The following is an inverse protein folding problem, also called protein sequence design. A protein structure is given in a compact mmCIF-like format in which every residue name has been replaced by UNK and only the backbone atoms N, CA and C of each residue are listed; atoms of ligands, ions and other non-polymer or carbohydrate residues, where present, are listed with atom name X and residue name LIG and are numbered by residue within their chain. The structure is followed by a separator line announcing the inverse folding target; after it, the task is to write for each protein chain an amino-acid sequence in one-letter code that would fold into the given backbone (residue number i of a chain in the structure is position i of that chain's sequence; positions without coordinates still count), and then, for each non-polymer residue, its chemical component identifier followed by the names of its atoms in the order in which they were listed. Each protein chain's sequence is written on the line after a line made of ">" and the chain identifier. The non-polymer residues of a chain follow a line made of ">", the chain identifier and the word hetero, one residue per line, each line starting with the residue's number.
data_IF_055038926405
#
_entry.id   IF_055038926405
#
_cell.length_a   1.000
_cell.length_b   1.000
_cell.length_c   1.000
_cell.angle_alpha   90.00
_cell.angle_beta   90.00
_cell.angle_gamma   90.00
#
_symmetry.space_group_name_H-M   'P 1'
#
loop_
_entity.id
_entity.type
_entity.pdbx_description
1 polymer ?
#
# COMPACT_ATOMS: atom_id res chain seq x y z
N UNK A 1 0.24 15.61 -10.48
CA UNK A 1 0.23 15.41 -9.54
C UNK A 1 -1.35 15.77 -8.74
N UNK A 2 -1.99 17.12 -9.06
CA UNK A 2 -3.36 17.61 -8.59
C UNK A 2 -4.51 16.69 -9.45
N UNK A 3 -4.02 16.00 -10.65
CA UNK A 3 -5.13 15.07 -11.18
C UNK A 3 -5.58 14.01 -10.48
N UNK A 4 -4.37 13.30 -9.90
CA UNK A 4 -4.95 12.27 -9.10
C UNK A 4 -5.30 12.69 -7.89
N UNK A 5 -4.73 13.60 -6.85
CA UNK A 5 -5.91 14.10 -5.56
C UNK A 5 -7.14 14.31 -5.77
N UNK A 6 -7.68 15.01 -7.28
CA UNK A 6 -9.01 15.21 -7.64
C UNK A 6 -9.46 13.62 -7.86
N UNK A 7 -8.65 12.50 -8.58
CA UNK A 7 -9.80 11.21 -8.81
C UNK A 7 -9.92 10.76 -7.67
N UNK A 8 -8.90 11.04 -6.28
CA UNK A 8 -9.12 10.09 -5.40
C UNK A 8 -10.16 10.62 -4.49
N UNK A 9 -10.38 12.34 -4.01
CA UNK A 9 -11.61 12.89 -3.52
C UNK A 9 -12.73 12.81 -4.37
N UNK A 10 -12.81 12.96 -5.73
CA UNK A 10 -14.08 12.51 -6.46
C UNK A 10 -14.38 10.88 -6.08
N UNK A 11 -13.37 9.96 -6.26
CA UNK A 11 -13.43 8.34 -5.64
C UNK A 11 -13.98 8.29 -3.96
N UNK A 12 -13.65 9.09 -2.89
CA UNK A 12 -13.99 8.86 -1.45
C UNK A 12 -15.36 9.68 -1.78
N UNK A 13 -16.05 10.66 -2.94
CA UNK A 13 -17.11 11.48 -2.43
C UNK A 13 -17.96 10.03 -3.01
N UNK A 14 -17.43 9.58 -3.93
CA UNK A 14 -18.61 9.02 -4.59
C UNK A 14 -19.10 7.29 -3.88
N UNK A 15 -17.37 7.11 -3.08
CA UNK A 15 -17.96 6.13 -2.04
C UNK A 15 -18.81 6.06 -0.83
N UNK A 16 -18.72 7.52 -0.44
CA UNK A 16 -19.85 8.23 0.20
C UNK A 16 -21.16 8.14 -0.07
N UNK A 17 -21.56 8.39 -1.08
CA UNK A 17 -22.78 8.42 -2.17
C UNK A 17 -23.51 7.20 -1.87
N UNK A 18 -22.39 6.34 -2.08
CA UNK A 18 -23.14 4.60 -2.41
C UNK A 18 -23.09 3.71 -1.14
N UNK A 19 -22.45 4.33 -0.15
CA UNK A 19 -22.13 3.51 1.23
C UNK A 19 -23.87 2.42 2.01
N UNK A 20 -24.74 3.08 1.47
CA UNK A 20 -26.05 2.70 2.13
C UNK A 20 -26.19 0.91 1.16
N UNK A 21 -25.63 0.91 -0.21
CA UNK A 21 -26.11 0.09 -1.06
C UNK A 21 -24.70 -1.16 -0.61
N UNK A 22 -25.21 -2.29 0.16
CA UNK A 22 -24.20 -2.96 0.27
C UNK A 22 -23.90 -3.85 -0.70
N UNK A 23 -24.84 -4.24 -1.62
CA UNK A 23 -24.15 -4.87 -3.13
C UNK A 23 -22.97 -4.10 -3.67
N UNK A 24 -23.22 -2.64 -3.96
CA UNK A 24 -22.41 -2.34 -4.66
C UNK A 24 -21.02 -2.23 -4.03
N UNK A 25 -21.21 -2.01 -2.82
CA UNK A 25 -19.46 -2.31 -1.98
C UNK A 25 -19.06 -3.51 -2.09
N UNK A 26 -19.71 -4.64 -1.91
CA UNK A 26 -19.44 -5.90 -2.41
C UNK A 26 -18.55 -6.00 -3.85
N UNK A 27 -19.47 -5.73 -4.79
CA UNK A 27 -19.09 -5.82 -6.54
C UNK A 27 -17.76 -4.59 -6.02
N UNK A 28 -17.76 -3.11 -5.69
CA UNK A 28 -16.45 -2.74 -5.69
C UNK A 28 -15.49 -3.21 -4.78
N UNK A 29 -15.20 -4.18 -3.81
CA UNK A 29 -14.27 -4.83 -3.41
C UNK A 29 -14.05 -6.42 -4.40
N UNK A 30 -14.66 -6.60 -5.00
CA UNK A 30 -14.39 -8.03 -5.58
C UNK A 30 -13.91 -7.84 -6.79
N UNK A 31 -13.79 -6.20 -7.38
CA UNK A 31 -13.26 -5.70 -8.47
C UNK A 31 -12.03 -5.05 -8.26
N UNK A 32 -11.84 -4.63 -7.03
CA UNK A 32 -11.11 -3.75 -6.77
C UNK A 32 -9.48 -5.27 -6.45
N UNK A 33 -10.18 -6.44 -5.91
CA UNK A 33 -9.53 -7.61 -5.58
C UNK A 33 -9.16 -8.16 -7.07
N UNK A 34 -9.80 -7.85 -8.20
CA UNK A 34 -9.52 -8.44 -9.19
C UNK A 34 -8.32 -7.36 -9.89
N UNK A 35 -8.76 -6.15 -9.84
CA UNK A 35 -7.78 -5.26 -10.44
C UNK A 35 -6.48 -5.43 -9.73
N UNK A 36 -6.22 -5.74 -8.55
CA UNK A 36 -5.15 -6.12 -8.06
C UNK A 36 -3.74 -7.09 -8.54
N UNK A 37 -4.94 -8.50 -8.80
CA UNK A 37 -4.03 -9.59 -9.35
C UNK A 37 -4.16 -9.21 -10.68
N UNK A 38 -5.03 -8.43 -11.42
CA UNK A 38 -4.44 -7.89 -13.31
C UNK A 38 -3.19 -6.86 -13.05
N UNK A 39 -3.00 -6.19 -12.07
CA UNK A 39 -1.68 -5.06 -12.07
C UNK A 39 -0.69 -5.90 -11.82
N UNK A 40 -1.03 -6.77 -10.71
CA UNK A 40 0.45 -8.03 -10.36
C UNK A 40 0.53 -8.02 -11.22
N UNK A 41 0.06 -9.35 -12.21
CA UNK A 41 0.02 -9.51 -13.47
C UNK A 41 0.97 -8.80 -14.59
N UNK A 42 0.22 -7.75 -14.43
CA UNK A 42 1.10 -6.97 -15.77
C UNK A 42 2.31 -6.02 -15.50
N UNK A 43 2.23 -6.14 -14.19
CA UNK A 43 3.68 -5.36 -13.09
C UNK A 43 4.78 -6.99 -13.94
N UNK A 44 4.25 -7.88 -13.82
CA UNK A 44 5.47 -9.10 -13.51
C UNK A 44 5.40 -9.29 -15.14
N UNK A 45 4.78 -9.02 -16.38
CA UNK A 45 5.27 -8.83 -17.78
C UNK A 45 5.86 -7.89 -17.74
N UNK A 46 5.82 -6.32 -17.16
CA UNK A 46 6.16 -5.20 -17.74
C UNK A 46 7.41 -5.21 -16.90
N UNK A 47 8.09 -6.56 -15.69
CA UNK A 47 9.31 -6.27 -15.13
C UNK A 47 9.79 -7.07 -15.94
N UNK A 48 9.61 -8.65 -16.33
CA UNK A 48 10.05 -9.55 -17.02
C UNK A 48 10.33 -9.53 -18.51
N UNK A 49 9.61 -8.73 -19.21
CA UNK A 49 10.12 -7.95 -20.60
C UNK A 49 11.55 -7.01 -20.41
N UNK A 50 11.61 -6.55 -19.35
CA UNK A 50 12.40 -4.86 -19.04
C UNK A 50 14.40 -5.92 -19.22
N UNK A 51 14.84 -5.80 -20.07
CA UNK A 51 16.30 -6.30 -20.06
C UNK A 51 17.07 -5.77 -19.30
N UNK A 52 16.82 -4.37 -19.14
CA UNK A 52 17.42 -3.36 -17.90
C UNK A 52 16.56 -4.07 -16.58
N UNK A 53 15.49 -4.46 -16.40
CA UNK A 53 16.03 -4.44 -15.08
C UNK A 53 15.71 -6.07 -15.09
N UNK A 54 15.48 -6.75 -16.09
CA UNK A 54 16.34 -8.59 -15.54
C UNK A 54 17.96 -8.88 -15.13
N UNK A 55 18.60 -8.20 -15.94
CA UNK A 55 20.22 -7.89 -15.89
C UNK A 55 20.30 -7.14 -14.58
N UNK A 56 19.86 -6.19 -13.70
CA UNK A 56 20.11 -5.64 -12.99
C UNK A 56 18.89 -6.07 -11.58
N UNK A 57 18.21 -7.16 -11.85
CA UNK A 57 17.47 -7.99 -10.94
C UNK A 57 18.03 -7.87 -9.45
N UNK A 58 19.52 -8.82 -9.57
CA UNK A 58 19.67 -8.60 -8.26
C UNK A 58 20.53 -7.44 -7.32
N UNK A 59 20.61 -6.51 -8.24
CA UNK A 59 20.88 -4.94 -7.55
C UNK A 59 19.74 -4.80 -7.30
N UNK A 60 18.78 -4.29 -8.13
CA UNK A 60 17.63 -4.16 -7.20
C UNK A 60 16.81 -5.05 -6.38
N UNK A 61 16.65 -5.79 -6.76
CA UNK A 61 16.05 -6.97 -5.73
C UNK A 61 17.24 -7.06 -3.97
N UNK A 62 18.62 -7.28 -4.03
CA UNK A 62 19.14 -6.39 -2.94
C UNK A 62 18.85 -5.07 -2.34
N UNK A 63 18.56 -4.43 -2.98
CA UNK A 63 18.07 -3.05 -2.86
C UNK A 63 16.63 -3.21 -2.28
N UNK A 64 16.01 -3.92 -2.97
CA UNK A 64 14.77 -3.78 -2.33
C UNK A 64 14.14 -4.62 -1.11
N UNK A 65 14.98 -5.38 -0.87
CA UNK A 65 15.85 -6.05 0.39
C UNK A 65 15.39 -5.54 2.05
N UNK A 66 16.81 -4.63 1.22
CA UNK A 66 17.41 -3.81 2.47
C UNK A 66 16.14 -2.82 2.85
N UNK A 67 15.41 -2.18 1.89
CA UNK A 67 14.64 -1.08 1.91
C UNK A 67 13.60 -1.79 2.90
N UNK A 68 13.03 -2.97 2.11
CA UNK A 68 11.65 -3.45 3.03
C UNK A 68 12.05 -3.45 4.83
N UNK A 69 13.07 -3.90 4.71
CA UNK A 69 13.57 -4.84 6.22
C UNK A 69 14.13 -3.08 6.84
N UNK A 70 14.43 -2.46 6.42
CA UNK A 70 14.87 -1.06 7.36
C UNK A 70 13.67 -0.71 7.27
N UNK A 71 12.51 -0.32 6.27
CA UNK A 71 11.41 0.04 6.57
C UNK A 71 10.45 -0.32 7.42
N UNK A 72 10.33 -1.65 7.51
CA UNK A 72 9.48 -2.16 8.50
C UNK A 72 9.93 -2.27 9.61
N UNK A 73 11.36 -2.39 10.18
CA UNK A 73 12.06 -1.96 11.61
C UNK A 73 11.69 -0.73 11.84
N UNK A 74 12.07 0.26 10.99
CA UNK A 74 11.77 1.98 10.57
C UNK A 74 10.07 2.11 11.83
N UNK A 75 9.22 1.16 10.96
CA UNK A 75 8.08 1.67 11.26
C UNK A 75 7.20 1.16 12.53
N UNK A 76 8.19 0.24 13.21
CA UNK A 76 8.07 -0.76 14.69
C UNK A 76 8.76 0.09 15.08
N UNK A 77 9.73 0.84 15.12
CA UNK A 77 10.42 1.58 16.14
C UNK A 77 9.59 2.98 16.57
N UNK A 78 9.17 3.27 15.17
CA UNK A 78 8.49 4.48 15.65
C UNK A 78 7.32 3.78 16.62
N UNK A 79 6.60 3.19 15.82
CA UNK A 79 5.40 2.86 16.73
C UNK A 79 5.28 2.43 17.89
N UNK A 80 6.44 1.64 18.42
CA UNK A 80 6.41 1.62 19.44
C UNK A 80 7.12 2.68 20.75
N UNK A 81 7.55 3.77 20.00
CA UNK A 81 7.99 4.85 20.42
C UNK A 81 6.49 5.90 20.90
N UNK A 82 5.56 5.85 20.11
CA UNK A 82 4.21 6.49 20.34
C UNK A 82 3.61 5.42 21.17
N UNK A 83 3.59 4.39 21.05
CA UNK A 83 2.99 3.28 22.22
C UNK A 83 3.34 3.85 23.41
N UNK A 84 4.77 4.05 23.71
CA UNK A 84 5.36 4.26 24.79
C UNK A 84 4.78 5.65 25.35
N UNK A 85 4.53 6.73 24.67
CA UNK A 85 5.04 7.90 24.85
C UNK A 85 3.49 8.46 24.98
N UNK A 86 2.29 7.44 24.52
CA UNK A 86 0.96 8.12 24.11
C UNK A 86 0.05 6.92 24.82
N UNK A 87 0.78 5.74 25.19
CA UNK A 87 -0.25 4.23 25.59
C UNK A 87 0.32 3.92 26.93
N UNK A 88 1.12 3.93 27.55
CA UNK A 88 1.59 3.55 28.65
C UNK A 88 1.38 4.31 29.65
N UNK A 89 0.17 3.54 30.65
CA UNK A 89 0.35 4.74 31.92
C UNK A 89 1.03 5.08 32.48
N UNK A 90 1.59 5.51 33.13
CA UNK A 90 2.25 6.48 34.17
C UNK A 90 1.79 5.69 35.21
N UNK A 91 2.17 4.30 35.87
CA UNK A 91 2.60 3.40 37.20
C UNK A 91 3.58 5.27 37.87
N UNK A 92 2.65 5.68 38.29
CA UNK A 92 3.20 6.96 39.55
C UNK A 92 3.75 5.67 40.73
N UNK A 93 4.88 5.99 40.99
CA UNK A 93 5.30 5.59 41.88
C UNK A 93 5.83 6.79 42.93
#
# INVERSE_FOLDING_TARGET
>A
MIVVLLFLTAGIISGYFLKDHTNIIKISDKLLSWSIYLLLFLLGISVGSNQEIISNFDKIGFQAIILSIAGVIGSIVIAFFVYKFFFLPKNEK
#
